data_IF_959008660831
#
_entry.id   IF_959008660831
#
_cell.length_a   1.000
_cell.length_b   1.000
_cell.length_c   1.000
_cell.angle_alpha   90.00
_cell.angle_beta   90.00
_cell.angle_gamma   90.00
#
_symmetry.space_group_name_H-M   'P 1'
#
loop_
_entity.id
_entity.type
_entity.pdbx_description
1 polymer ?
#
# COMPACT_ATOMS: atom_id res chain seq x y z
N UNK A 1 20.78 29.18 69.05
CA UNK A 1 19.90 29.91 68.80
C UNK A 1 20.22 31.26 67.54
N UNK A 2 20.28 30.97 66.50
CA UNK A 2 20.16 32.08 65.07
C UNK A 2 19.74 31.86 64.46
N UNK A 3 18.79 32.28 64.20
CA UNK A 3 17.70 32.54 63.33
C UNK A 3 18.34 32.96 61.85
N UNK A 4 17.92 31.88 60.98
CA UNK A 4 18.59 32.59 59.61
C UNK A 4 17.15 33.24 58.82
N UNK A 5 17.94 34.65 58.69
CA UNK A 5 16.76 35.20 57.92
C UNK A 5 16.47 35.08 56.48
N UNK A 6 15.46 34.53 56.00
CA UNK A 6 14.98 34.25 54.41
C UNK A 6 14.73 35.19 54.13
N UNK A 7 15.52 35.88 52.87
CA UNK A 7 15.98 36.84 52.05
C UNK A 7 14.62 37.01 51.42
N UNK A 8 13.76 38.08 51.00
CA UNK A 8 12.53 38.77 50.21
C UNK A 8 12.63 38.16 48.94
N UNK A 9 13.99 37.79 48.27
CA UNK A 9 14.70 37.24 47.24
C UNK A 9 14.05 35.71 46.78
N UNK A 10 14.27 35.44 47.79
CA UNK A 10 14.46 33.61 47.58
C UNK A 10 12.23 33.90 48.05
N UNK A 11 11.60 34.42 48.19
CA UNK A 11 10.27 34.13 48.35
C UNK A 11 9.53 34.38 47.17
N UNK A 12 10.53 35.63 46.78
CA UNK A 12 9.72 35.85 45.16
C UNK A 12 9.62 34.72 43.90
N UNK A 13 10.98 33.95 44.29
CA UNK A 13 10.96 32.89 43.49
C UNK A 13 10.46 31.77 43.31
N UNK A 14 10.56 31.32 45.18
CA UNK A 14 9.22 30.56 45.33
C UNK A 14 7.76 30.36 44.99
N UNK A 15 7.40 31.89 44.77
CA UNK A 15 5.68 32.68 44.49
C UNK A 15 6.09 32.15 43.05
N UNK A 16 6.91 32.54 42.06
CA UNK A 16 6.55 32.71 40.97
C UNK A 16 6.81 31.31 40.04
N UNK A 17 7.57 30.04 40.82
CA UNK A 17 7.76 28.76 40.10
C UNK A 17 6.87 27.85 40.59
N UNK A 18 5.79 28.65 42.14
CA UNK A 18 4.37 27.42 41.92
C UNK A 18 3.08 28.33 40.97
N UNK A 19 3.43 29.10 40.41
CA UNK A 19 2.31 30.06 39.20
C UNK A 19 2.66 29.10 38.08
N UNK A 20 3.33 28.09 37.87
CA UNK A 20 4.35 27.61 36.48
C UNK A 20 3.62 26.40 36.02
N UNK A 21 3.00 25.80 37.71
CA UNK A 21 2.79 23.88 37.58
C UNK A 21 0.99 24.27 36.73
N UNK A 22 0.38 25.05 36.92
CA UNK A 22 -1.22 25.58 36.61
C UNK A 22 -1.52 24.94 35.03
N UNK A 23 -0.23 25.02 34.77
CA UNK A 23 -1.03 25.24 32.99
C UNK A 23 -0.38 23.61 32.38
N UNK A 24 -0.88 22.57 33.34
CA UNK A 24 -1.41 21.26 32.72
C UNK A 24 -2.44 20.84 33.59
N UNK A 25 -3.44 20.91 33.12
CA UNK A 25 -5.20 21.49 32.54
C UNK A 25 -5.07 20.43 31.44
N UNK A 26 -4.63 19.43 30.92
CA UNK A 26 -5.20 19.09 29.72
C UNK A 26 -6.73 19.29 29.22
N UNK A 27 -6.77 20.71 28.41
CA UNK A 27 -8.38 20.77 28.10
C UNK A 27 -8.64 19.84 28.13
N UNK A 28 -9.66 18.84 28.15
CA UNK A 28 -10.60 17.81 27.99
C UNK A 28 -10.48 18.03 26.64
N UNK A 29 -10.45 17.66 25.54
CA UNK A 29 -11.07 17.24 24.23
C UNK A 29 -12.30 16.66 24.78
N UNK A 30 -13.69 17.55 24.45
CA UNK A 30 -14.60 17.03 24.49
C UNK A 30 -14.69 15.58 23.34
N UNK A 31 -15.23 14.22 23.28
CA UNK A 31 -15.29 13.56 22.21
C UNK A 31 -16.04 14.63 21.58
N UNK A 32 -15.96 15.32 20.41
CA UNK A 32 -17.25 15.84 19.32
C UNK A 32 -17.21 14.56 18.80
N UNK A 33 -18.55 14.42 19.04
CA UNK A 33 -19.07 12.89 17.98
C UNK A 33 -18.71 13.14 16.82
N UNK A 34 -17.69 12.80 16.07
CA UNK A 34 -17.42 12.79 14.58
C UNK A 34 -19.15 11.87 14.47
N UNK A 35 -19.73 12.53 13.68
CA UNK A 35 -21.49 12.02 13.29
C UNK A 35 -20.62 11.51 12.22
N UNK A 36 -20.38 9.99 11.97
CA UNK A 36 -20.72 9.47 10.65
C UNK A 36 -20.48 10.08 9.62
N UNK A 37 -19.40 10.83 9.18
CA UNK A 37 -19.44 11.72 7.36
C UNK A 37 -19.68 10.28 6.77
N UNK A 38 -21.29 10.53 5.96
CA UNK A 38 -21.47 9.24 5.26
C UNK A 38 -20.47 9.14 4.22
N UNK A 39 -19.39 7.99 4.00
CA UNK A 39 -18.27 7.96 3.19
C UNK A 39 -19.08 8.92 1.62
N UNK A 40 -18.66 9.34 0.51
CA UNK A 40 -18.77 9.59 -0.44
C UNK A 40 -18.50 8.71 -1.61
N UNK A 41 -17.84 7.40 -0.79
CA UNK A 41 -17.78 6.48 -2.26
C UNK A 41 -19.04 5.90 -2.46
N UNK A 42 -19.57 5.45 -3.91
CA UNK A 42 -20.68 4.82 -4.01
C UNK A 42 -20.54 3.23 -3.04
N UNK A 43 -22.01 3.38 -2.52
CA UNK A 43 -22.32 2.45 -1.45
C UNK A 43 -22.26 0.85 -2.57
N UNK A 44 -21.76 0.07 -2.52
CA UNK A 44 -22.18 -1.10 -3.02
C UNK A 44 -23.66 -1.98 -3.16
N UNK A 45 -24.45 -1.20 -3.80
CA UNK A 45 -25.29 -1.43 -3.66
C UNK A 45 -26.21 -3.14 -4.15
N UNK A 46 -25.05 -3.82 -4.67
CA UNK A 46 -25.53 -5.15 -4.93
C UNK A 46 -24.25 -5.77 -4.52
N UNK A 47 -23.75 -6.59 -3.27
CA UNK A 47 -22.94 -8.11 -3.05
C UNK A 47 -23.38 -9.43 -3.44
N UNK A 48 -23.01 -9.65 -4.16
CA UNK A 48 -23.64 -10.89 -4.80
C UNK A 48 -22.88 -11.97 -3.59
N UNK A 49 -23.62 -12.44 -2.65
CA UNK A 49 -23.71 -13.52 -1.98
C UNK A 49 -23.13 -14.67 -2.38
N UNK A 50 -22.00 -15.04 -1.89
CA UNK A 50 -21.13 -16.39 -2.39
C UNK A 50 -22.21 -17.59 -1.88
N UNK A 51 -21.29 -18.33 -3.12
CA UNK A 51 -22.09 -19.56 -3.27
C UNK A 51 -21.18 -20.26 -2.25
N UNK A 52 -21.76 -21.47 -1.62
CA UNK A 52 -21.29 -22.00 -0.89
C UNK A 52 -21.27 -23.45 -1.38
N UNK A 53 -19.55 -24.13 -2.05
CA UNK A 53 -19.17 -25.37 -2.48
C UNK A 53 -19.25 -26.60 -1.38
N UNK A 54 -19.84 -27.24 -1.31
CA UNK A 54 -19.30 -28.70 -0.22
C UNK A 54 -18.50 -29.86 -1.49
N UNK A 55 -16.96 -29.98 -1.24
CA UNK A 55 -16.56 -30.92 -1.94
C UNK A 55 -16.16 -31.98 -1.28
N UNK A 56 -16.53 -33.30 -1.89
CA UNK A 56 -16.74 -34.51 -0.61
C UNK A 56 -15.50 -35.24 -1.60
N UNK A 57 -14.36 -35.63 -0.97
CA UNK A 57 -13.21 -36.56 -1.32
C UNK A 57 -13.79 -37.63 -2.26
N UNK A 58 -15.05 -38.06 -1.97
CA UNK A 58 -14.95 -39.47 -2.38
C UNK A 58 -15.45 -38.98 -3.76
N UNK A 59 -16.63 -38.26 -4.03
CA UNK A 59 -16.80 -37.83 -5.06
C UNK A 59 -16.03 -37.25 -6.46
N UNK A 60 -14.70 -37.37 -5.80
CA UNK A 60 -13.33 -36.82 -6.83
C UNK A 60 -13.40 -37.63 -7.67
N UNK A 61 -12.66 -37.28 -9.47
CA UNK A 61 -12.07 -38.35 -10.12
C UNK A 61 -11.23 -38.72 -9.65
N UNK A 62 -10.54 -40.08 -9.59
CA UNK A 62 -9.33 -40.91 -9.51
C UNK A 62 -8.44 -39.87 -10.13
N UNK A 63 -6.58 -39.58 -9.52
CA UNK A 63 -5.83 -39.17 -10.11
C UNK A 63 -5.70 -39.69 -11.40
N UNK A 64 -5.11 -38.50 -12.09
CA UNK A 64 -5.17 -39.32 -13.89
C UNK A 64 -6.63 -39.19 -14.70
N UNK A 65 -7.93 -39.02 -14.07
CA UNK A 65 -8.66 -39.64 -14.14
C UNK A 65 -8.79 -39.02 -16.37
N UNK A 66 -8.18 -37.67 -16.56
CA UNK A 66 -8.10 -37.55 -18.11
C UNK A 66 -6.93 -37.70 -17.98
N UNK A 67 -6.13 -37.43 -19.81
CA UNK A 67 -5.04 -37.47 -20.08
C UNK A 67 -4.59 -35.97 -19.97
N UNK A 68 -3.16 -35.68 -19.69
CA UNK A 68 -2.58 -34.16 -19.99
C UNK A 68 -2.68 -33.70 -20.86
N UNK A 69 -3.09 -32.13 -21.22
CA UNK A 69 -3.32 -31.51 -22.27
C UNK A 69 -2.78 -30.25 -22.09
N UNK A 70 -2.33 -30.02 -23.66
CA UNK A 70 -0.92 -29.02 -23.34
C UNK A 70 -1.41 -28.10 -25.19
N UNK A 71 -1.61 -27.36 -24.66
CA UNK A 71 -1.96 -26.03 -26.13
C UNK A 71 -0.79 -24.67 -25.64
N UNK A 72 0.11 -24.76 -26.74
CA UNK A 72 0.86 -23.58 -26.44
C UNK A 72 0.57 -22.60 -27.18
N UNK A 73 0.99 -21.58 -26.96
CA UNK A 73 0.47 -20.51 -28.16
C UNK A 73 1.53 -20.58 -29.68
N UNK A 74 1.20 -20.45 -30.31
CA UNK A 74 1.71 -20.29 -31.88
C UNK A 74 2.07 -18.94 -32.18
N UNK A 75 3.20 -18.71 -31.88
CA UNK A 75 4.54 -17.52 -32.53
C UNK A 75 3.84 -17.55 -34.20
N UNK A 76 3.66 -16.33 -34.41
CA UNK A 76 3.76 -15.56 -35.37
C UNK A 76 4.01 -14.42 -35.42
N UNK A 77 4.54 -14.05 -37.22
CA UNK A 77 4.93 -13.07 -37.44
C UNK A 77 4.55 -11.91 -37.14
N UNK A 78 4.87 -10.82 -36.45
CA UNK A 78 4.69 -9.31 -36.27
C UNK A 78 3.55 -8.77 -37.60
N UNK A 79 2.69 -8.71 -37.59
CA UNK A 79 1.80 -7.97 -38.71
C UNK A 79 2.55 -7.01 -39.45
N UNK A 80 2.67 -6.45 -40.22
CA UNK A 80 3.27 -5.19 -40.94
C UNK A 80 2.54 -3.84 -40.10
N UNK A 81 1.14 -4.08 -39.72
CA UNK A 81 0.26 -2.76 -39.51
C UNK A 81 0.42 -2.99 -38.00
N UNK A 82 0.64 -3.96 -37.22
CA UNK A 82 0.77 -3.84 -35.82
C UNK A 82 1.77 -2.58 -34.91
N UNK A 83 0.39 -1.63 -34.63
CA UNK A 83 1.50 -0.40 -33.90
C UNK A 83 0.73 -0.64 -32.53
N UNK A 84 1.44 0.07 -31.45
CA UNK A 84 0.68 0.38 -30.17
C UNK A 84 0.53 1.11 -30.17
N UNK A 85 -1.22 1.47 -29.64
CA UNK A 85 -1.27 2.99 -29.33
C UNK A 85 -1.23 3.03 -27.96
N UNK A 86 -0.22 4.31 -27.69
CA UNK A 86 0.29 4.51 -26.13
C UNK A 86 -1.03 5.92 -26.56
N UNK A 87 -1.18 6.79 -24.66
CA UNK A 87 -1.94 7.89 -24.21
C UNK A 87 -1.19 8.82 -25.03
N UNK A 88 -1.53 9.96 -24.48
CA UNK A 88 -1.12 11.23 -25.32
C UNK A 88 0.15 11.87 -24.55
N UNK A 89 1.01 11.96 -25.02
CA UNK A 89 2.33 12.55 -24.45
C UNK A 89 3.11 11.12 -24.08
N UNK A 90 3.00 9.69 -24.16
CA UNK A 90 3.98 8.24 -24.39
C UNK A 90 4.52 8.37 -25.52
N UNK A 91 5.77 8.05 -25.61
CA UNK A 91 6.10 7.58 -26.47
C UNK A 91 6.79 5.69 -26.38
N UNK A 92 7.25 5.22 -27.60
CA UNK A 92 7.44 3.58 -27.14
C UNK A 92 8.56 3.53 -28.19
N UNK A 93 9.18 2.66 -27.53
CA UNK A 93 10.74 2.58 -29.07
C UNK A 93 11.14 0.81 -28.64
N UNK A 94 11.76 0.03 -29.68
CA UNK A 94 11.81 -0.96 -29.11
C UNK A 94 13.31 -0.65 -29.09
N UNK A 95 13.89 -1.29 -27.71
CA UNK A 95 15.40 -1.23 -27.31
C UNK A 95 16.14 -2.13 -27.21
N UNK A 96 15.68 -3.67 -27.67
CA UNK A 96 16.94 -5.02 -27.85
C UNK A 96 15.67 -5.48 -28.55
N UNK A 97 16.33 -6.65 -29.69
CA UNK A 97 15.50 -7.65 -30.18
C UNK A 97 16.37 -9.23 -30.02
N UNK A 98 15.57 -9.75 -30.51
CA UNK A 98 15.88 -11.63 -30.85
C UNK A 98 16.91 -11.91 -29.22
N UNK A 99 17.42 -12.95 -29.23
CA UNK A 99 18.63 -13.89 -28.30
C UNK A 99 18.54 -13.59 -26.80
N UNK A 100 17.25 -13.44 -26.95
CA UNK A 100 16.44 -13.46 -24.93
C UNK A 100 15.63 -15.31 -24.95
N UNK A 101 15.72 -15.81 -24.33
CA UNK A 101 15.17 -17.05 -23.78
C UNK A 101 14.49 -16.61 -22.19
N UNK A 102 13.22 -16.86 -22.44
CA UNK A 102 12.02 -16.35 -21.42
C UNK A 102 12.39 -15.23 -20.65
N UNK A 103 12.96 -14.19 -21.19
CA UNK A 103 12.90 -13.04 -20.14
C UNK A 103 11.50 -12.98 -19.51
N UNK A 104 12.12 -12.63 -18.25
CA UNK A 104 10.56 -12.01 -16.98
C UNK A 104 11.40 -11.21 -15.76
N UNK A 105 12.59 -11.19 -15.87
CA UNK A 105 12.90 -9.71 -14.77
C UNK A 105 14.09 -8.92 -15.50
N UNK A 106 13.76 -7.72 -15.13
CA UNK A 106 14.63 -6.78 -15.80
C UNK A 106 14.94 -5.89 -14.44
N UNK A 107 16.04 -4.72 -14.48
CA UNK A 107 16.61 -4.36 -13.27
C UNK A 107 16.99 -3.16 -14.22
N UNK A 108 17.10 -2.24 -13.53
CA UNK A 108 18.57 -0.43 -14.11
C UNK A 108 19.22 -0.47 -12.97
N UNK A 109 20.41 -0.18 -13.69
CA UNK A 109 21.44 0.00 -12.68
C UNK A 109 21.44 1.85 -13.04
N UNK A 110 22.23 2.29 -11.90
CA UNK A 110 22.42 3.70 -11.90
C UNK A 110 23.01 4.43 -12.74
N UNK A 111 24.60 3.04 -13.60
CA UNK A 111 24.67 4.15 -14.49
C UNK A 111 23.90 4.32 -16.20
N UNK A 112 22.41 3.69 -15.82
CA UNK A 112 21.44 3.55 -16.90
C UNK A 112 21.49 2.15 -17.78
N UNK A 113 22.60 0.89 -17.55
CA UNK A 113 22.42 -0.44 -18.13
C UNK A 113 21.12 -0.79 -17.43
N UNK A 114 20.44 -1.62 -18.51
CA UNK A 114 19.09 -2.83 -18.04
C UNK A 114 19.71 -4.04 -17.77
N UNK A 115 19.80 -4.68 -17.15
CA UNK A 115 19.55 -6.28 -16.51
C UNK A 115 18.46 -6.96 -17.61
N UNK A 116 19.04 -8.18 -17.93
CA UNK A 116 17.44 -8.80 -18.21
C UNK A 116 17.57 -10.53 -17.65
N UNK A 117 17.07 -11.10 -17.17
CA UNK A 117 16.92 -12.66 -17.03
C UNK A 117 15.88 -13.24 -17.27
#
# INVERSE_FOLDING_TARGET
>A
MKLIKINKFFASILILQLMAITSVCQTRQTLSEVKPKTSDLPQTINVEKPVTYQINPKDLPKPFATTSARRSSSIVAQPTDAKLLMPKGFKISVYAEDGFTYPRWMTLAPNGDVFVA
#
